data_IF_852876882623
#
_entry.id   IF_852876882623
#
_cell.length_a   1.000
_cell.length_b   1.000
_cell.length_c   1.000
_cell.angle_alpha   90.00
_cell.angle_beta   90.00
_cell.angle_gamma   90.00
#
_symmetry.space_group_name_H-M   'P 1'
#
loop_
_entity.id
_entity.type
_entity.pdbx_description
1 polymer ?
#
# COMPACT_ATOMS: atom_id res chain seq x y z
N UNK A 1 -33.60 -31.26 9.73
CA UNK A 1 -32.72 -32.03 9.99
C UNK A 1 -32.75 -33.28 9.63
N UNK A 2 -32.33 -33.94 8.61
CA UNK A 2 -32.43 -35.24 7.96
C UNK A 2 -31.63 -36.28 9.12
N UNK A 3 -32.50 -37.64 9.33
CA UNK A 3 -31.70 -38.17 10.72
C UNK A 3 -30.09 -38.78 10.21
N UNK A 4 -29.72 -38.70 8.85
CA UNK A 4 -28.70 -39.05 8.45
C UNK A 4 -27.47 -37.89 8.93
N UNK A 5 -27.74 -36.62 8.64
CA UNK A 5 -27.00 -35.35 9.95
C UNK A 5 -27.15 -35.35 11.02
N UNK A 6 -28.26 -35.82 11.96
CA UNK A 6 -28.16 -36.42 13.35
C UNK A 6 -26.91 -37.17 13.61
N UNK A 7 -27.08 -38.68 12.73
CA UNK A 7 -26.69 -39.24 13.22
C UNK A 7 -24.80 -38.94 12.98
N UNK A 8 -24.48 -37.98 11.63
CA UNK A 8 -23.32 -37.99 11.30
C UNK A 8 -23.03 -36.63 12.79
N UNK A 9 -23.60 -36.14 13.26
CA UNK A 9 -23.32 -35.11 14.02
C UNK A 9 -23.00 -35.78 15.78
N UNK A 10 -23.68 -36.83 15.95
CA UNK A 10 -23.41 -37.82 17.35
C UNK A 10 -22.43 -38.73 16.93
N UNK A 11 -22.00 -38.78 15.80
CA UNK A 11 -20.47 -39.89 16.19
C UNK A 11 -18.96 -38.57 15.50
N UNK A 12 -19.55 -37.18 15.39
CA UNK A 12 -18.08 -36.33 14.97
C UNK A 12 -17.77 -37.05 14.17
N UNK A 13 -18.57 -37.75 13.03
CA UNK A 13 -17.58 -37.71 12.19
C UNK A 13 -16.75 -36.46 11.00
N UNK A 14 -17.23 -35.32 11.34
CA UNK A 14 -17.09 -33.91 10.65
C UNK A 14 -15.77 -33.59 11.06
N UNK A 15 -15.08 -34.22 12.59
CA UNK A 15 -14.26 -33.83 12.98
C UNK A 15 -12.83 -34.88 12.27
N UNK A 16 -13.57 -36.03 12.74
CA UNK A 16 -12.33 -36.73 11.71
C UNK A 16 -12.19 -36.52 10.01
N UNK A 17 -13.18 -36.30 9.28
CA UNK A 17 -13.09 -35.53 8.25
C UNK A 17 -11.89 -34.01 7.92
N UNK A 18 -12.14 -33.38 8.97
CA UNK A 18 -11.40 -32.26 9.53
C UNK A 18 -9.84 -32.32 9.68
N UNK A 19 -9.87 -33.17 10.39
CA UNK A 19 -8.20 -34.10 11.15
C UNK A 19 -7.66 -34.37 9.66
N UNK A 20 -7.88 -34.98 8.79
CA UNK A 20 -7.28 -35.23 7.76
C UNK A 20 -7.31 -34.46 6.68
N UNK A 21 -8.46 -33.68 6.65
CA UNK A 21 -7.91 -32.21 6.13
C UNK A 21 -6.71 -31.14 6.35
N UNK A 22 -6.69 -31.52 7.54
CA UNK A 22 -5.73 -30.73 8.10
C UNK A 22 -4.03 -31.37 8.18
N UNK A 23 -3.89 -32.90 8.43
CA UNK A 23 -2.89 -33.64 8.28
C UNK A 23 -2.43 -33.11 6.96
N UNK A 24 -3.43 -33.28 5.79
CA UNK A 24 -3.00 -33.17 4.10
C UNK A 24 -2.46 -31.88 4.09
N UNK A 25 -3.32 -30.93 4.61
CA UNK A 25 -2.41 -29.41 4.79
C UNK A 25 -1.25 -29.12 5.08
N UNK A 26 -1.14 -29.99 5.85
CA UNK A 26 0.60 -29.72 6.58
C UNK A 26 1.53 -30.80 6.31
N UNK A 27 0.98 -31.37 5.50
CA UNK A 27 2.32 -32.14 4.33
C UNK A 27 2.15 -31.44 3.11
N UNK A 28 1.40 -30.39 2.59
CA UNK A 28 1.64 -29.80 1.78
C UNK A 28 2.60 -28.58 1.78
N UNK A 29 3.11 -28.59 -0.01
CA UNK A 29 4.01 -27.13 0.07
C UNK A 29 3.30 -26.36 0.29
N UNK A 30 4.15 -25.38 1.54
CA UNK A 30 3.98 -24.34 1.78
C UNK A 30 3.43 -22.53 0.64
N UNK A 31 2.32 -22.44 0.73
CA UNK A 31 2.17 -21.07 0.00
C UNK A 31 2.76 -19.94 0.57
N UNK A 32 3.08 -19.76 1.96
CA UNK A 32 3.14 -18.35 2.48
C UNK A 32 4.87 -18.27 2.10
N UNK A 33 4.88 -16.94 2.01
CA UNK A 33 6.37 -16.34 2.20
C UNK A 33 6.96 -16.11 3.19
N UNK A 34 8.13 -16.17 3.67
CA UNK A 34 8.84 -15.76 4.77
C UNK A 34 9.13 -14.33 4.73
N UNK A 35 8.05 -13.29 4.71
CA UNK A 35 8.29 -11.56 4.74
C UNK A 35 9.36 -11.21 6.51
N UNK A 36 10.44 -10.25 6.45
CA UNK A 36 10.68 -9.40 5.06
C UNK A 36 12.03 -10.09 4.18
N UNK A 37 12.08 -11.38 4.50
CA UNK A 37 13.22 -11.83 3.84
C UNK A 37 13.02 -12.17 2.74
N UNK A 38 11.89 -12.99 2.01
CA UNK A 38 10.97 -13.08 0.69
C UNK A 38 9.79 -11.92 0.56
N UNK A 39 10.26 -10.96 -0.72
CA UNK A 39 9.30 -10.44 -0.91
C UNK A 39 8.18 -11.24 -2.06
N UNK A 40 7.05 -10.94 -2.04
CA UNK A 40 5.86 -11.49 -2.95
C UNK A 40 6.22 -10.59 -4.41
N UNK A 41 5.80 -10.76 -5.79
CA UNK A 41 5.65 -9.82 -6.58
C UNK A 41 4.66 -8.92 -6.59
N UNK A 42 5.32 -7.69 -6.74
CA UNK A 42 4.70 -6.41 -6.67
C UNK A 42 3.84 -6.26 -7.78
N UNK A 43 2.94 -5.53 -8.43
CA UNK A 43 2.22 -5.17 -9.35
C UNK A 43 2.34 -3.82 -10.08
N UNK A 44 3.02 -3.54 -11.30
CA UNK A 44 3.45 -2.17 -11.67
C UNK A 44 2.39 -0.73 -11.17
N UNK A 45 1.02 -1.18 -10.78
CA UNK A 45 0.17 -0.49 -10.58
C UNK A 45 0.13 -0.11 -9.16
N UNK A 46 1.23 -1.13 -7.89
CA UNK A 46 0.92 -1.01 -6.90
C UNK A 46 1.32 0.75 -5.96
N UNK A 47 -0.09 0.81 -5.70
CA UNK A 47 0.57 1.96 -4.77
C UNK A 47 1.24 2.25 -3.06
N UNK A 48 2.14 2.23 -2.99
CA UNK A 48 2.60 2.07 -1.63
C UNK A 48 2.64 3.53 -1.06
N UNK A 49 3.72 3.80 -0.11
CA UNK A 49 3.82 5.04 0.88
C UNK A 49 4.66 5.99 -0.01
N UNK A 50 4.32 7.24 -0.13
CA UNK A 50 4.63 8.36 -0.72
C UNK A 50 6.37 8.94 -0.48
N UNK A 51 7.02 8.67 -1.38
CA UNK A 51 8.56 9.64 -1.73
C UNK A 51 9.08 10.64 -2.76
N UNK A 52 9.33 12.16 -2.50
CA UNK A 52 9.71 12.73 -3.39
C UNK A 52 11.04 12.19 -4.25
N UNK A 53 11.14 12.49 -5.65
CA UNK A 53 12.14 11.89 -6.23
C UNK A 53 12.92 12.77 -6.56
N UNK A 54 14.00 12.66 -6.53
CA UNK A 54 14.96 13.07 -6.99
C UNK A 54 15.53 13.27 -8.61
N UNK A 55 16.07 14.34 -8.64
CA UNK A 55 17.12 13.79 -10.38
C UNK A 55 18.52 12.95 -9.85
N UNK A 56 18.72 12.63 -11.31
CA UNK A 56 20.41 11.94 -10.72
C UNK A 56 21.24 12.68 -10.20
N UNK A 57 21.18 14.00 -10.57
CA UNK A 57 22.24 15.02 -9.96
C UNK A 57 22.25 15.17 -8.56
N UNK A 58 20.93 15.03 -7.85
CA UNK A 58 20.41 14.63 -6.90
C UNK A 58 19.55 16.30 -6.36
N UNK A 59 19.52 17.12 -7.13
CA UNK A 59 18.85 18.02 -7.09
C UNK A 59 17.07 17.54 -6.78
N UNK A 60 16.63 18.36 -6.18
CA UNK A 60 15.17 18.43 -5.99
C UNK A 60 13.86 18.33 -7.36
N UNK A 61 13.01 17.36 -7.55
CA UNK A 61 12.14 17.70 -8.57
C UNK A 61 10.99 18.18 -8.30
N UNK A 62 10.79 18.27 -7.08
CA UNK A 62 9.32 18.97 -6.59
C UNK A 62 9.48 20.92 -6.51
N UNK A 63 8.67 21.31 -7.61
CA UNK A 63 9.07 22.91 -7.76
C UNK A 63 7.72 23.15 -7.02
N UNK A 64 7.49 22.62 -5.75
CA UNK A 64 6.25 23.19 -4.96
C UNK A 64 5.19 24.35 -5.54
N UNK A 65 4.21 23.81 -6.47
CA UNK A 65 3.57 23.97 -6.84
C UNK A 65 1.92 23.91 -6.36
N UNK A 66 2.19 23.38 -5.82
CA UNK A 66 0.99 22.52 -4.70
C UNK A 66 -0.52 21.94 -5.18
N UNK A 67 -0.36 21.24 -6.37
CA UNK A 67 -0.96 20.68 -7.13
C UNK A 67 -1.54 19.52 -6.55
N UNK A 68 -0.51 18.62 -5.94
CA UNK A 68 -1.10 17.54 -4.75
C UNK A 68 -1.45 17.52 -3.78
N UNK A 69 -1.52 18.69 -3.02
CA UNK A 69 -1.99 19.56 -2.19
C UNK A 69 -3.35 19.46 -2.26
N UNK A 70 -3.95 20.83 -3.65
CA UNK A 70 -5.37 21.02 -3.92
C UNK A 70 -5.87 19.34 -4.74
N UNK A 71 -5.42 18.95 -5.14
CA UNK A 71 -5.96 17.63 -5.73
C UNK A 71 -6.39 16.70 -4.88
N UNK A 72 -5.99 16.52 -3.65
CA UNK A 72 -5.82 15.70 -2.34
C UNK A 72 -7.69 15.47 -2.15
N UNK A 73 -8.32 14.63 -2.06
CA UNK A 73 -9.71 14.23 -1.58
C UNK A 73 -9.81 14.36 -0.14
N UNK A 74 -8.56 13.66 0.84
CA UNK A 74 -8.62 13.06 2.51
C UNK A 74 -7.71 14.61 2.99
N UNK A 75 -7.40 15.62 1.90
CA UNK A 75 -6.32 16.85 2.54
C UNK A 75 -5.21 16.30 3.17
N UNK A 76 -4.85 15.12 2.88
CA UNK A 76 -3.65 14.45 4.03
C UNK A 76 -2.10 15.15 3.27
N UNK A 77 -2.06 16.13 2.48
CA UNK A 77 -0.83 16.83 1.93
C UNK A 77 -1.00 18.46 2.43
N UNK A 78 0.52 18.32 2.95
CA UNK A 78 0.76 19.54 3.45
C UNK A 78 1.85 20.44 3.00
N UNK A 79 1.75 21.68 2.20
CA UNK A 79 2.97 22.28 1.58
C UNK A 79 3.74 22.93 2.11
N UNK A 80 4.74 23.91 2.44
CA UNK A 80 5.24 24.72 2.39
C UNK A 80 6.62 25.04 1.59
N UNK A 81 6.79 26.62 0.85
CA UNK A 81 7.48 26.85 0.04
C UNK A 81 7.75 27.60 -0.01
N UNK A 82 9.06 27.65 0.18
CA UNK A 82 10.22 29.24 -0.02
C UNK A 82 11.03 29.92 -1.37
N UNK A 83 10.76 30.75 -1.81
CA UNK A 83 11.25 31.53 -3.25
C UNK A 83 13.05 31.29 -2.77
N UNK A 84 14.00 30.98 -4.06
CA UNK A 84 15.22 30.81 -4.25
C UNK A 84 15.81 31.79 -4.95
N UNK A 85 16.72 32.12 -4.42
CA UNK A 85 17.59 33.07 -5.12
C UNK A 85 17.42 33.50 -6.62
N UNK A 86 17.57 32.56 -7.28
CA UNK A 86 17.09 32.09 -8.79
C UNK A 86 15.86 32.49 -9.33
N UNK A 87 14.92 32.90 -8.28
CA UNK A 87 13.47 33.21 -8.57
C UNK A 87 12.51 31.68 -8.62
N UNK A 88 12.85 30.93 -8.39
CA UNK A 88 12.52 29.18 -8.58
C UNK A 88 11.92 29.34 -7.02
N UNK A 89 10.71 28.25 -7.17
CA UNK A 89 10.22 27.66 -5.33
C UNK A 89 10.70 26.30 -5.42
N UNK A 90 10.99 26.71 -3.87
CA UNK A 90 11.82 25.14 -3.27
C UNK A 90 10.80 25.06 -2.00
N UNK A 91 10.67 23.17 -2.41
CA UNK A 91 9.55 22.68 -0.73
C UNK A 91 10.49 23.06 0.41
N UNK A 92 10.09 23.71 1.73
CA UNK A 92 10.58 23.35 2.55
C UNK A 92 10.21 22.60 3.67
N UNK A 93 8.76 22.40 3.11
CA UNK A 93 8.08 21.36 4.19
C UNK A 93 6.97 20.68 3.02
N UNK A 94 7.08 19.15 3.26
CA UNK A 94 6.24 18.70 2.45
C UNK A 94 5.90 17.46 3.19
N UNK A 95 4.93 17.07 4.00
CA UNK A 95 4.15 15.81 4.98
C UNK A 95 3.11 15.30 4.03
N UNK A 96 3.07 14.72 4.54
CA UNK A 96 1.61 13.71 3.70
C UNK A 96 1.00 12.82 5.44
N UNK A 97 -0.11 13.37 5.74
CA UNK A 97 -0.61 12.80 6.57
C UNK A 97 -1.21 11.09 6.40
N UNK A 98 -0.13 9.91 6.51
CA UNK A 98 -0.41 8.83 6.36
C UNK A 98 -1.91 7.88 6.64
N UNK A 99 -2.60 8.67 7.83
CA UNK A 99 -3.49 8.13 8.66
C UNK A 99 -4.48 8.62 7.93
N UNK A 100 -4.39 9.60 6.85
CA UNK A 100 -5.66 10.30 6.29
C UNK A 100 -5.31 9.41 4.84
N UNK A 101 -4.60 9.58 4.34
CA UNK A 101 -4.05 9.10 3.03
C UNK A 101 -4.61 8.28 2.78
N UNK A 102 -5.52 8.05 1.59
CA UNK A 102 -6.59 6.79 1.12
C UNK A 102 -6.26 6.15 0.14
N UNK A 103 -4.05 6.60 -0.52
CA UNK A 103 -3.77 5.80 -1.35
C UNK A 103 -4.35 5.88 -2.95
N UNK A 104 -4.87 7.01 -3.23
CA UNK A 104 -5.87 7.01 -4.64
C UNK A 104 -4.99 7.70 -5.34
N UNK A 105 -3.67 8.07 -5.92
CA UNK A 105 -2.75 8.35 -6.28
C UNK A 105 -3.01 9.75 -7.34
N UNK A 106 -3.69 10.05 -6.88
CA UNK A 106 -3.84 11.46 -7.93
C UNK A 106 -2.59 12.41 -7.85
N UNK A 107 -2.19 12.50 -6.31
CA UNK A 107 -1.02 13.35 -6.53
C UNK A 107 0.05 13.04 -7.29
N UNK A 108 0.32 11.63 -7.98
CA UNK A 108 0.85 11.63 -8.74
C UNK A 108 0.72 12.05 -9.99
N UNK A 109 -0.52 11.63 -10.42
CA UNK A 109 -1.40 12.06 -11.23
C UNK A 109 -1.16 13.63 -12.13
N UNK A 110 -1.51 14.48 -10.57
CA UNK A 110 -0.95 15.56 -11.06
C UNK A 110 -0.14 16.82 -10.96
N UNK A 111 0.99 15.81 -10.72
CA UNK A 111 2.38 15.95 -10.39
C UNK A 111 3.06 16.39 -11.79
N UNK A 112 3.28 17.82 -12.17
CA UNK A 112 3.59 17.90 -14.02
C UNK A 112 5.10 17.79 -13.65
N UNK A 113 5.97 17.34 -13.15
CA UNK A 113 7.62 17.15 -13.44
C UNK A 113 7.39 15.50 -12.64
N UNK A 114 6.87 14.73 -12.06
CA UNK A 114 6.69 13.72 -11.65
C UNK A 114 7.71 13.30 -10.67
N UNK A 115 7.47 14.43 -9.46
CA UNK A 115 7.98 14.18 -8.16
C UNK A 115 7.70 13.55 -7.15
N UNK A 116 6.45 13.01 -7.34
CA UNK A 116 5.48 12.31 -6.05
C UNK A 116 5.31 11.02 -6.65
#
# INVERSE_FOLDING_TARGET
MSIAQAIRGALLTDFVGAFFLAMRKFFSRKYTINYPFEKGPLSPRFRGEHALRRYANGEERCIACKLCEAICPAQAITIEAEPREDGSRRTTRYDIDMVKCIYCGFCQEACPVDAI
#
